data_IF_570730649489
#
_entry.id   IF_570730649489
#
_cell.length_a   1.000
_cell.length_b   1.000
_cell.length_c   1.000
_cell.angle_alpha   90.00
_cell.angle_beta   90.00
_cell.angle_gamma   90.00
#
_symmetry.space_group_name_H-M   'P 1'
#
loop_
_entity.id
_entity.type
_entity.pdbx_description
1 polymer ?
#
# COMPACT_ATOMS: atom_id res chain seq x y z
N UNK A 1 9.55 -9.81 -3.49
CA UNK A 1 9.79 -8.60 -3.02
C UNK A 1 11.03 -8.20 -1.81
N UNK A 2 10.00 -7.92 -0.30
CA UNK A 2 10.57 -7.93 0.20
C UNK A 2 12.10 -8.61 0.38
N UNK A 3 12.19 -9.93 0.46
CA UNK A 3 13.26 -11.04 0.06
C UNK A 3 14.87 -10.19 -0.05
N UNK A 4 14.76 -8.98 -0.92
CA UNK A 4 15.47 -8.40 -1.17
C UNK A 4 15.94 -7.51 -0.52
N UNK A 5 15.05 -7.06 0.43
CA UNK A 5 16.09 -6.22 1.35
C UNK A 5 16.05 -5.05 1.23
N UNK A 6 16.24 -4.37 -0.20
CA UNK A 6 16.39 -3.36 -0.60
C UNK A 6 15.98 -2.70 -1.58
N UNK A 7 14.49 -2.79 -1.56
CA UNK A 7 13.71 -2.28 -2.31
C UNK A 7 12.34 -1.78 -1.19
N UNK A 8 12.13 -0.54 -1.48
CA UNK A 8 10.90 0.12 -0.68
C UNK A 8 9.66 -0.89 -1.64
N UNK A 9 8.85 -0.83 -0.39
CA UNK A 9 7.54 -1.87 -0.96
C UNK A 9 6.31 -1.51 -0.37
N UNK A 10 5.41 -1.24 -0.82
CA UNK A 10 3.93 -0.57 0.00
C UNK A 10 2.56 -0.92 -0.92
N UNK A 11 1.90 -1.65 0.04
CA UNK A 11 0.65 -2.08 -0.75
C UNK A 11 -0.21 -0.74 -0.33
N UNK A 12 -1.36 -0.70 -0.89
CA UNK A 12 -2.22 0.73 -0.52
C UNK A 12 -3.47 0.64 -0.85
N UNK A 13 -4.32 1.19 -0.25
CA UNK A 13 -5.39 1.50 -1.08
C UNK A 13 -6.53 2.73 -0.69
N UNK A 14 -6.69 4.08 -1.92
CA UNK A 14 -6.95 5.38 -1.61
C UNK A 14 -8.32 5.44 -0.77
N UNK A 15 -9.18 4.52 -1.26
CA UNK A 15 -10.76 4.46 -0.01
C UNK A 15 -10.53 3.55 1.15
N UNK A 16 -9.86 3.50 0.71
CA UNK A 16 -9.66 2.14 3.05
C UNK A 16 -9.10 3.43 3.79
N UNK A 17 -7.63 4.09 2.88
CA UNK A 17 -6.86 4.68 4.41
C UNK A 17 -5.77 5.85 3.35
N UNK A 18 -6.72 7.23 3.07
CA UNK A 18 -5.34 7.88 2.04
C UNK A 18 -4.60 8.29 3.02
N UNK A 19 -4.50 8.50 4.29
CA UNK A 19 -3.36 9.16 4.83
C UNK A 19 -2.06 8.38 4.81
N UNK A 20 -2.21 6.80 4.81
CA UNK A 20 -1.46 5.85 4.30
C UNK A 20 -1.00 6.01 2.94
N UNK A 21 -2.35 6.00 2.30
CA UNK A 21 -1.67 6.21 0.74
C UNK A 21 -0.78 7.07 0.35
N UNK A 22 -1.30 8.28 1.13
CA UNK A 22 -0.19 9.94 0.52
C UNK A 22 1.17 9.55 1.44
N UNK A 23 1.26 8.97 2.50
CA UNK A 23 2.41 8.14 3.26
C UNK A 23 3.59 7.45 2.27
N UNK A 24 3.07 6.45 1.95
CA UNK A 24 3.13 5.45 1.17
C UNK A 24 3.93 6.16 -0.41
N UNK A 25 3.41 7.15 -0.90
CA UNK A 25 3.95 7.46 -2.45
C UNK A 25 5.01 8.71 -1.86
N UNK A 26 5.07 9.40 -0.81
CA UNK A 26 5.89 10.19 -0.45
C UNK A 26 7.35 9.59 -0.06
N UNK A 27 6.98 8.55 0.63
CA UNK A 27 8.26 7.45 1.08
C UNK A 27 8.80 7.25 0.18
N UNK A 28 8.18 6.49 -0.67
CA UNK A 28 8.93 5.64 -2.03
C UNK A 28 9.34 6.43 -3.24
N UNK A 29 8.92 7.51 -3.39
CA UNK A 29 9.70 8.75 -4.26
C UNK A 29 10.86 9.13 -3.17
N UNK A 30 10.87 9.93 -2.23
CA UNK A 30 12.26 10.01 -1.47
C UNK A 30 13.09 8.84 -1.19
N UNK A 31 12.98 7.48 -1.32
CA UNK A 31 13.67 6.23 -1.37
C UNK A 31 14.60 6.64 -2.51
N UNK A 32 16.04 6.73 -2.08
CA UNK A 32 17.14 6.64 -2.89
C UNK A 32 17.52 5.11 -3.64
N UNK A 33 16.46 4.47 -4.38
CA UNK A 33 16.31 3.24 -4.98
C UNK A 33 15.10 3.23 -5.52
N UNK A 34 15.39 1.26 -5.63
CA UNK A 34 13.76 0.89 -6.34
C UNK A 34 12.48 1.26 -5.52
N UNK A 35 11.56 1.13 -6.01
CA UNK A 35 10.38 1.42 -5.33
C UNK A 35 9.12 0.72 -5.74
N UNK A 36 8.20 0.06 -5.08
CA UNK A 36 7.12 -0.52 -5.89
C UNK A 36 6.20 -0.64 -4.83
N UNK A 37 5.02 -0.03 -5.44
CA UNK A 37 3.57 0.56 -5.19
C UNK A 37 2.62 -0.62 -5.08
N UNK A 38 1.56 -1.22 -4.74
CA UNK A 38 0.75 -2.27 -5.22
C UNK A 38 -0.70 -1.38 -4.55
N UNK A 39 -1.62 -1.07 -5.69
CA UNK A 39 -2.74 -0.09 -5.01
C UNK A 39 -3.98 -0.69 -5.66
N UNK A 40 -4.52 -0.93 -4.86
CA UNK A 40 -6.30 -1.40 -4.98
C UNK A 40 -6.93 -0.64 -6.17
N UNK A 41 -7.21 -1.41 -6.90
CA UNK A 41 -7.73 -0.19 -8.11
C UNK A 41 -9.64 -0.86 -8.18
N UNK A 42 -10.58 -0.49 -8.19
CA UNK A 42 -11.65 -0.65 -8.22
C UNK A 42 -11.87 -0.63 -10.16
N UNK A 43 -13.02 -2.05 -10.53
CA UNK A 43 -13.21 -1.97 -11.14
C UNK A 43 -14.15 -2.76 -11.36
N UNK A 44 -15.25 -2.30 -12.44
CA UNK A 44 -16.47 -2.95 -12.67
C UNK A 44 -16.90 -3.94 -12.99
N UNK A 45 -15.43 -5.23 -13.32
CA UNK A 45 -15.50 -6.49 -13.49
C UNK A 45 -15.40 -7.76 -12.05
N UNK A 46 -15.41 -6.50 -11.22
CA UNK A 46 -15.45 -7.08 -10.02
C UNK A 46 -17.45 -6.97 -9.63
N UNK A 47 -17.98 -7.03 -10.15
CA UNK A 47 -19.67 -6.58 -10.08
C UNK A 47 -20.28 -6.08 -8.99
N UNK A 48 -19.85 -5.03 -8.52
CA UNK A 48 -20.51 -4.30 -7.47
C UNK A 48 -20.28 -3.00 -8.43
N UNK A 49 -21.54 -1.70 -8.25
CA UNK A 49 -21.53 -0.69 -8.07
C UNK A 49 -20.10 0.60 -7.72
N UNK A 50 -19.35 1.02 -8.60
CA UNK A 50 -18.04 1.42 -8.56
C UNK A 50 -18.36 2.68 -7.65
N UNK A 51 -19.48 3.75 -7.61
CA UNK A 51 -20.12 4.59 -6.47
C UNK A 51 -19.97 3.73 -5.09
N UNK A 52 -19.65 2.75 -4.88
CA UNK A 52 -19.42 2.46 -3.51
C UNK A 52 -17.86 2.15 -3.31
N UNK A 53 -16.77 2.70 -4.53
CA UNK A 53 -15.58 1.51 -4.13
C UNK A 53 -15.21 1.67 -3.29
N UNK A 54 -15.35 3.35 -2.76
CA UNK A 54 -14.63 3.51 -1.40
C UNK A 54 -15.11 2.20 0.09
N UNK A 55 -16.48 2.36 -0.09
CA UNK A 55 -16.87 1.24 1.21
C UNK A 55 -16.00 0.06 0.99
N UNK A 56 -16.31 -0.52 -0.09
CA UNK A 56 -15.82 -1.86 -0.27
C UNK A 56 -14.35 -1.97 -0.39
N UNK A 57 -13.51 -0.73 -0.83
CA UNK A 57 -11.88 -0.26 -0.22
C UNK A 57 -11.92 -0.71 1.30
N UNK A 58 -12.82 0.23 1.99
CA UNK A 58 -12.85 -0.18 3.57
C UNK A 58 -13.05 -1.82 3.82
N UNK A 59 -13.82 -2.30 3.28
CA UNK A 59 -14.65 -3.48 3.88
C UNK A 59 -13.08 -4.94 3.46
N UNK A 60 -13.10 -4.30 2.24
CA UNK A 60 -11.61 -5.52 1.82
C UNK A 60 -10.33 -5.45 2.81
N UNK A 61 -9.86 -4.14 3.16
CA UNK A 61 -9.02 -3.98 3.96
C UNK A 61 -9.23 -4.41 5.61
N UNK A 62 -10.96 -4.17 6.26
CA UNK A 62 -10.88 -4.19 7.30
C UNK A 62 -11.42 -5.96 7.74
N UNK A 63 -11.03 -6.81 6.40
CA UNK A 63 -11.36 -8.13 6.43
C UNK A 63 -10.52 -9.01 6.23
N UNK A 64 -9.33 -8.13 5.69
CA UNK A 64 -7.82 -8.57 5.76
C UNK A 64 -7.45 -9.05 4.09
N UNK A 65 -8.50 -9.51 3.28
CA UNK A 65 -8.56 -9.52 2.03
C UNK A 65 -7.26 -8.80 1.33
N UNK A 66 -6.98 -7.10 1.65
CA UNK A 66 -6.35 -6.61 1.37
C UNK A 66 -5.57 -6.16 2.29
N UNK A 67 -4.16 -6.70 2.82
CA UNK A 67 -3.09 -5.77 4.10
C UNK A 67 -3.15 -4.49 3.67
N UNK A 68 -2.51 -3.43 4.46
CA UNK A 68 -2.09 -2.23 3.92
C UNK A 68 -0.75 -2.65 5.05
N UNK A 69 0.59 -1.69 4.01
CA UNK A 69 1.67 -2.10 4.76
C UNK A 69 2.85 -1.34 4.25
N UNK A 70 3.95 -1.14 4.67
CA UNK A 70 4.59 -0.52 4.05
C UNK A 70 6.28 -1.15 4.55
N UNK A 71 7.06 -1.49 3.69
CA UNK A 71 8.16 -1.43 4.17
C UNK A 71 9.44 -1.17 3.49
N UNK A 72 10.14 -0.35 4.42
CA UNK A 72 10.87 0.74 4.74
C UNK A 72 12.38 0.00 4.85
N UNK A 73 13.04 -0.01 3.57
CA UNK A 73 13.99 -0.70 3.96
C UNK A 73 15.43 0.51 4.84
N UNK A 74 15.22 2.08 4.84
CA UNK A 74 15.97 2.59 5.99
C UNK A 74 15.85 2.57 7.40
N UNK A 75 15.06 2.28 8.05
CA UNK A 75 14.29 1.35 8.95
C UNK A 75 15.53 0.50 9.54
N UNK A 76 15.74 -0.38 8.79
CA UNK A 76 16.42 -1.77 8.96
C UNK A 76 18.16 -0.87 9.08
N UNK A 77 18.04 0.15 8.55
CA UNK A 77 19.57 0.53 8.75
C UNK A 77 19.75 1.75 9.88
N UNK A 78 18.63 1.75 10.32
CA UNK A 78 18.43 2.55 11.73
C UNK A 78 18.03 1.52 13.19
N UNK A 79 18.00 0.56 12.52
CA UNK A 79 18.11 -1.19 13.58
C UNK A 79 16.50 -1.33 14.12
N UNK A 80 15.46 -0.64 13.35
CA UNK A 80 14.42 -0.68 13.99
C UNK A 80 13.73 -1.96 12.50
N UNK A 81 12.61 -1.98 13.14
CA UNK A 81 11.91 -2.48 11.90
C UNK A 81 11.41 -2.58 10.39
N UNK A 82 11.73 -2.79 9.37
CA UNK A 82 11.11 -2.42 8.15
C UNK A 82 10.24 -2.50 7.81
#
# INVERSE_FOLDING_TARGET
MMMYGHVYVAQISLGAQLNQTVKAIQEAEAYPGPSLIIAYSPCEEHGYDLALSHDQMRQLTATGFWPLYRFDPRRADEGKLP
#
